data_IF_693798038070
#
_entry.id   IF_693798038070
#
_cell.length_a   1.000
_cell.length_b   1.000
_cell.length_c   1.000
_cell.angle_alpha   90.00
_cell.angle_beta   90.00
_cell.angle_gamma   90.00
#
_symmetry.space_group_name_H-M   'P 1'
#
loop_
_entity.id
_entity.type
_entity.pdbx_description
1 polymer ?
#
# COMPACT_ATOMS: atom_id res chain seq x y z
N UNK A 1 -10.55 1.72 -21.25
CA UNK A 1 -10.23 2.41 -19.99
C UNK A 1 -9.19 2.13 -19.59
N UNK A 2 -8.78 3.26 -18.39
CA UNK A 2 -7.46 3.16 -17.91
C UNK A 2 -7.96 2.60 -16.28
N UNK A 3 -7.63 1.14 -15.59
CA UNK A 3 -7.65 0.94 -14.09
C UNK A 3 -6.93 1.18 -13.33
N UNK A 4 -7.33 1.31 -12.00
CA UNK A 4 -6.64 1.80 -10.62
C UNK A 4 -6.84 1.37 -9.75
N UNK A 5 -5.80 0.96 -8.87
CA UNK A 5 -6.22 -0.08 -7.55
C UNK A 5 -4.84 0.30 -6.70
N UNK A 6 -5.43 0.61 -5.21
CA UNK A 6 -4.76 1.03 -4.31
C UNK A 6 -3.92 -0.46 -3.50
N UNK A 7 -2.85 0.02 -3.62
CA UNK A 7 -1.57 -0.79 -2.83
C UNK A 7 -1.30 -0.58 -1.62
N UNK A 8 -1.45 -1.59 -0.58
CA UNK A 8 -1.20 -0.98 1.03
C UNK A 8 -0.05 -1.62 1.19
N UNK A 9 1.13 -0.93 1.60
CA UNK A 9 2.52 -1.39 2.37
C UNK A 9 2.24 -1.64 3.75
N UNK A 10 1.98 -3.04 4.73
CA UNK A 10 1.89 -3.13 5.71
C UNK A 10 2.62 -2.46 6.76
N UNK A 11 2.60 -2.31 8.42
CA UNK A 11 3.92 -2.11 8.94
C UNK A 11 5.05 -3.11 8.79
N UNK A 12 4.58 -3.82 8.87
CA UNK A 12 5.87 -5.57 8.94
C UNK A 12 6.73 -5.24 7.70
N UNK A 13 6.00 -4.54 6.57
CA UNK A 13 6.63 -4.88 5.28
C UNK A 13 7.80 -3.67 5.23
N UNK A 14 7.39 -2.77 5.73
CA UNK A 14 7.97 -1.24 5.99
C UNK A 14 8.72 -1.18 7.09
N UNK A 15 8.80 -2.10 8.30
CA UNK A 15 9.98 -2.47 9.33
C UNK A 15 11.11 -3.60 8.80
N UNK A 16 10.31 -4.38 7.38
CA UNK A 16 11.49 -5.31 6.75
C UNK A 16 12.17 -4.59 5.91
N UNK A 17 11.64 -3.14 5.79
CA UNK A 17 12.63 -2.30 4.44
C UNK A 17 12.10 -3.08 2.83
N UNK A 18 11.02 -3.47 3.02
CA UNK A 18 10.82 -3.91 1.21
C UNK A 18 10.02 -3.28 0.50
N UNK A 19 9.62 -1.72 1.15
CA UNK A 19 8.95 -0.69 0.17
C UNK A 19 9.54 -0.67 -0.97
N UNK A 20 10.91 -0.04 -1.38
CA UNK A 20 11.45 0.02 -2.54
C UNK A 20 11.55 -1.68 -3.56
N UNK A 21 11.55 -2.86 -2.76
CA UNK A 21 11.63 -3.96 -3.53
C UNK A 21 10.19 -4.01 -4.47
N UNK A 22 9.37 -3.60 -3.35
CA UNK A 22 7.51 -3.49 -3.70
C UNK A 22 7.05 -2.79 -4.74
N UNK A 23 7.75 -1.30 -4.48
CA UNK A 23 7.67 -0.44 -6.17
C UNK A 23 8.34 -0.75 -7.11
N UNK A 24 9.67 -1.41 -6.77
CA UNK A 24 10.32 -1.68 -8.33
C UNK A 24 9.52 -2.98 -8.86
N UNK A 25 8.73 -3.63 -8.17
CA UNK A 25 8.08 -4.85 -8.90
C UNK A 25 7.18 -4.62 -9.83
N UNK A 26 6.45 -3.13 -9.10
CA UNK A 26 4.58 -2.87 -10.01
C UNK A 26 5.68 -1.94 -11.09
N UNK A 27 6.83 -1.51 -10.84
CA UNK A 27 7.34 -0.34 -12.23
C UNK A 27 7.97 -1.94 -13.39
N UNK A 28 8.70 -2.79 -12.75
CA UNK A 28 8.97 -3.56 -13.71
C UNK A 28 8.44 -4.39 -14.57
N UNK A 29 6.73 -4.43 -13.96
CA UNK A 29 5.25 -5.12 -14.74
C UNK A 29 4.89 -4.13 -15.58
N UNK A 30 5.59 -3.20 -15.66
CA UNK A 30 5.13 -2.01 -16.51
C UNK A 30 3.88 -0.71 -16.12
N UNK A 31 3.23 -1.81 -14.76
CA UNK A 31 2.34 -0.49 -14.03
C UNK A 31 2.73 0.74 -13.67
N UNK A 32 1.92 1.56 -13.90
CA UNK A 32 2.12 3.02 -13.46
C UNK A 32 2.17 3.70 -12.18
N UNK A 33 2.90 3.70 -11.25
CA UNK A 33 2.78 4.28 -9.77
C UNK A 33 2.07 5.76 -10.56
N UNK A 34 0.76 6.38 -9.85
CA UNK A 34 -0.11 7.70 -10.19
C UNK A 34 -0.09 8.66 -8.69
N UNK A 35 0.67 7.70 -7.49
CA UNK A 35 0.52 8.38 -6.33
C UNK A 35 0.81 7.44 -5.32
N UNK A 36 1.73 7.96 -4.34
CA UNK A 36 2.35 7.26 -3.07
C UNK A 36 2.28 8.49 -2.08
N UNK A 37 1.63 7.94 -0.69
CA UNK A 37 1.74 8.40 0.55
C UNK A 37 2.06 7.32 1.63
N UNK A 38 2.97 8.17 2.39
CA UNK A 38 3.25 7.59 4.01
C UNK A 38 2.40 8.00 5.04
N UNK A 39 1.51 6.46 5.81
CA UNK A 39 0.91 7.19 6.85
C UNK A 39 1.23 6.08 8.05
N UNK A 40 1.28 7.16 9.11
CA UNK A 40 1.34 6.17 10.41
C UNK A 40 -0.37 6.11 10.59
N UNK A 41 -1.06 5.36 10.87
CA UNK A 41 -2.36 5.16 10.97
C UNK A 41 -3.01 4.75 13.01
N UNK A 42 -3.63 5.26 13.18
CA UNK A 42 -4.55 5.17 14.57
C UNK A 42 -4.90 4.07 14.43
N UNK A 43 -5.56 3.66 15.39
CA UNK A 43 -6.04 2.36 15.47
C UNK A 43 -7.95 2.61 15.44
N UNK A 44 -8.48 3.67 15.53
CA UNK A 44 -9.29 4.52 14.79
C UNK A 44 -9.38 4.82 13.41
N UNK A 45 -8.95 5.09 12.59
CA UNK A 45 -8.79 4.99 11.04
C UNK A 45 -8.34 3.44 10.52
N UNK A 46 -7.63 2.58 11.24
CA UNK A 46 -7.97 1.26 10.92
C UNK A 46 -9.11 0.53 10.92
N UNK A 47 -9.48 0.90 11.78
CA UNK A 47 -11.04 0.06 12.33
C UNK A 47 -12.18 0.67 11.28
N UNK A 48 -11.92 1.80 10.53
CA UNK A 48 -13.04 2.37 9.62
C UNK A 48 -12.64 1.66 8.15
N UNK A 49 -11.26 1.31 7.86
CA UNK A 49 -10.53 0.56 6.81
C UNK A 49 -11.03 -1.02 6.81
N UNK A 50 -10.88 -1.60 7.98
CA UNK A 50 -11.70 -2.67 8.15
C UNK A 50 -12.60 -2.75 8.46
N UNK A 51 -13.90 -2.36 7.92
CA UNK A 51 -15.31 -2.95 8.75
C UNK A 51 -15.78 -4.21 8.24
N UNK A 52 -15.68 -5.18 8.78
CA UNK A 52 -16.48 -6.40 8.88
C UNK A 52 -15.34 -7.45 8.84
N UNK A 53 -14.40 -8.07 8.93
CA UNK A 53 -14.06 -9.54 8.72
C UNK A 53 -12.28 -9.28 9.39
N UNK A 54 -12.83 -8.75 10.56
CA UNK A 54 -11.82 -9.83 11.18
C UNK A 54 -12.43 -10.20 12.85
#
# INVERSE_FOLDING_TARGET
>A
MIQKTLVLVKPDGVRRGLVGEILRRFETKGLKLIGLKMQWIDEDFAKKHYTEDI
#
